data_IF_358299413010
#
_entry.id   IF_358299413010
#
_cell.length_a   1.000
_cell.length_b   1.000
_cell.length_c   1.000
_cell.angle_alpha   90.00
_cell.angle_beta   90.00
_cell.angle_gamma   90.00
#
_symmetry.space_group_name_H-M   'P 1'
#
loop_
_entity.id
_entity.type
_entity.pdbx_description
1 polymer ?
#
# COMPACT_ATOMS: atom_id res chain seq x y z
N UNK A 1 24.84 -14.83 -17.20
CA UNK A 1 24.02 -13.92 -16.73
C UNK A 1 23.54 -12.69 -18.15
N UNK A 2 22.90 -12.69 -18.11
CA UNK A 2 22.50 -11.49 -19.27
C UNK A 2 21.47 -10.61 -18.84
N UNK A 3 22.24 -9.66 -18.32
CA UNK A 3 21.71 -7.98 -18.05
C UNK A 3 21.84 -6.64 -18.89
N UNK A 4 20.49 -6.46 -19.29
CA UNK A 4 20.58 -5.56 -20.33
C UNK A 4 21.13 -3.74 -19.72
N UNK A 5 21.17 -3.66 -18.63
CA UNK A 5 21.28 -2.63 -17.93
C UNK A 5 22.69 -2.62 -17.35
N UNK A 6 23.39 -1.68 -17.40
CA UNK A 6 25.22 -1.64 -17.00
C UNK A 6 25.02 -2.05 -14.96
N UNK A 7 24.33 -2.21 -14.63
CA UNK A 7 24.22 -2.59 -13.12
C UNK A 7 22.72 -3.60 -13.00
N UNK A 8 23.17 -4.16 -11.85
CA UNK A 8 22.01 -5.53 -11.29
C UNK A 8 21.82 -5.24 -10.41
N UNK A 9 19.73 -5.28 -10.73
CA UNK A 9 19.29 -4.80 -9.40
C UNK A 9 17.55 -4.05 -9.86
N UNK A 10 17.54 -4.04 -11.32
CA UNK A 10 16.21 -3.18 -11.69
C UNK A 10 16.06 -2.07 -11.29
N UNK A 11 14.33 -2.21 -10.24
CA UNK A 11 13.84 -1.19 -9.96
C UNK A 11 14.95 -0.67 -8.30
N UNK A 12 15.48 -1.47 -8.19
CA UNK A 12 16.30 -1.15 -6.82
C UNK A 12 17.26 0.00 -7.09
N UNK A 13 16.40 1.32 -6.76
CA UNK A 13 17.22 2.77 -7.41
C UNK A 13 18.11 3.11 -6.33
N UNK A 14 19.40 3.36 -5.57
CA UNK A 14 19.74 3.83 -4.93
C UNK A 14 20.38 4.98 -5.36
N UNK A 15 19.56 6.20 -4.63
CA UNK A 15 20.53 7.19 -5.02
C UNK A 15 20.85 7.52 -3.98
N UNK A 16 22.14 7.50 -4.48
CA UNK A 16 23.03 8.79 -3.05
C UNK A 16 23.47 10.65 -3.45
N UNK A 17 22.58 10.91 -2.26
CA UNK A 17 21.93 12.60 -2.27
C UNK A 17 23.12 12.96 -1.11
N UNK A 18 23.72 14.12 -1.85
CA UNK A 18 25.11 14.96 -0.48
C UNK A 18 24.00 16.31 -0.41
N UNK A 19 23.25 16.42 1.18
CA UNK A 19 22.66 17.24 2.10
C UNK A 19 24.14 17.37 3.13
N UNK A 20 24.10 17.93 4.02
CA UNK A 20 25.23 17.92 5.10
C UNK A 20 25.53 16.78 5.51
N UNK A 21 25.36 15.65 5.47
CA UNK A 21 25.55 13.87 5.34
C UNK A 21 25.04 13.86 3.89
N UNK A 22 26.28 12.52 3.54
CA UNK A 22 26.13 11.84 2.25
C UNK A 22 24.43 10.62 2.60
N UNK A 23 23.72 10.83 2.11
CA UNK A 23 22.21 9.92 2.64
C UNK A 23 22.20 8.78 1.24
N UNK A 24 22.30 7.48 1.31
CA UNK A 24 21.86 6.76 0.39
C UNK A 24 20.33 6.87 0.96
N UNK A 25 19.73 6.80 -0.45
CA UNK A 25 18.27 7.00 -0.86
C UNK A 25 18.05 5.93 -1.81
N UNK A 26 17.01 4.57 -1.59
CA UNK A 26 16.43 3.45 -2.44
C UNK A 26 14.94 4.77 -3.48
N UNK A 27 14.90 4.55 -4.63
CA UNK A 27 13.49 5.28 -4.90
C UNK A 27 12.71 4.42 -5.37
N UNK A 28 12.94 2.86 -5.63
CA UNK A 28 11.88 2.18 -5.62
C UNK A 28 11.75 1.13 -4.51
N UNK A 29 12.03 0.13 -4.36
CA UNK A 29 11.47 -1.00 -3.21
C UNK A 29 12.13 -0.63 -1.81
N UNK A 30 11.55 0.49 -1.07
CA UNK A 30 12.40 0.54 0.19
C UNK A 30 11.39 0.18 1.64
N UNK A 31 10.44 -0.67 1.55
CA UNK A 31 10.11 -1.46 2.32
C UNK A 31 9.85 -2.65 2.39
N UNK A 32 9.47 -3.87 3.24
CA UNK A 32 9.20 -4.93 3.35
C UNK A 32 8.39 -5.32 4.49
N UNK A 33 7.80 -6.28 4.29
CA UNK A 33 7.43 -6.98 5.62
C UNK A 33 7.33 -8.42 5.39
N UNK A 34 7.73 -9.51 6.78
CA UNK A 34 8.15 -10.51 7.00
C UNK A 34 6.84 -11.29 6.35
N UNK A 35 5.44 -10.79 6.54
CA UNK A 35 4.46 -11.93 6.22
C UNK A 35 4.45 -11.79 4.68
N UNK A 36 4.72 -10.67 3.87
CA UNK A 36 4.49 -10.65 2.31
C UNK A 36 5.83 -11.20 1.39
N UNK A 37 7.24 -11.16 2.17
CA UNK A 37 8.00 -11.48 1.92
C UNK A 37 9.03 -12.25 2.63
N UNK A 38 8.77 -13.82 3.08
CA UNK A 38 9.09 -14.52 3.56
C UNK A 38 10.57 -14.86 3.25
N UNK A 39 10.65 -15.18 1.74
CA UNK A 39 11.90 -15.99 1.42
C UNK A 39 12.61 -14.85 1.02
N UNK A 40 12.30 -13.09 0.85
CA UNK A 40 13.09 -12.46 0.78
C UNK A 40 13.96 -12.05 2.46
N UNK A 41 12.75 -12.56 3.13
CA UNK A 41 13.93 -12.12 4.60
C UNK A 41 14.80 -13.32 4.96
N UNK A 42 14.49 -14.05 4.30
CA UNK A 42 15.60 -15.56 4.99
C UNK A 42 16.97 -15.00 4.05
N UNK A 43 16.47 -14.37 2.96
CA UNK A 43 17.48 -14.45 1.50
C UNK A 43 18.63 -13.34 2.76
N UNK A 44 18.26 -11.96 3.42
CA UNK A 44 18.39 -10.89 4.11
C UNK A 44 19.27 -11.49 5.48
N UNK A 45 18.63 -12.37 5.94
CA UNK A 45 19.28 -13.30 7.13
C UNK A 45 20.40 -13.59 6.82
N UNK A 46 20.52 -14.63 5.80
CA UNK A 46 21.38 -15.42 5.75
C UNK A 46 22.77 -14.90 4.81
N UNK A 47 22.73 -13.36 4.22
CA UNK A 47 23.60 -12.82 3.88
C UNK A 47 23.49 -11.77 5.14
N UNK A 48 23.35 -12.05 6.37
CA UNK A 48 23.69 -11.25 7.31
C UNK A 48 23.42 -9.43 7.18
N UNK A 49 22.52 -9.09 6.27
CA UNK A 49 21.79 -7.78 6.16
C UNK A 49 21.41 -7.28 7.24
N UNK A 50 21.68 -6.05 7.69
CA UNK A 50 21.03 -5.66 9.00
C UNK A 50 19.15 -4.61 8.42
N UNK A 51 18.46 -5.03 9.16
CA UNK A 51 16.77 -4.82 8.89
C UNK A 51 16.57 -3.90 9.85
N UNK A 52 16.04 -2.46 9.23
CA UNK A 52 15.74 -1.17 9.98
C UNK A 52 14.29 -1.21 10.31
N UNK A 53 13.60 -1.27 11.67
CA UNK A 53 12.07 -1.23 11.80
C UNK A 53 11.83 0.23 11.20
N UNK A 54 10.36 0.01 10.73
CA UNK A 54 9.61 1.41 10.19
C UNK A 54 8.49 0.85 9.55
N UNK A 55 7.44 2.11 10.46
CA UNK A 55 6.07 2.21 10.32
C UNK A 55 5.60 2.23 9.01
N UNK A 56 4.79 1.44 8.44
CA UNK A 56 4.30 1.64 7.06
C UNK A 56 2.96 2.30 7.61
N UNK A 57 2.63 3.60 7.19
CA UNK A 57 1.43 4.34 7.04
C UNK A 57 0.40 4.93 6.10
N UNK A 58 -0.40 5.02 5.81
CA UNK A 58 -1.07 5.35 4.81
C UNK A 58 -1.97 6.33 5.24
N UNK A 59 -2.23 7.85 4.64
CA UNK A 59 -3.21 8.62 5.01
C UNK A 59 -3.56 9.82 3.31
N UNK A 60 -4.67 9.79 4.08
CA UNK A 60 -5.59 10.48 2.36
C UNK A 60 -5.94 12.00 2.92
N UNK A 61 -5.84 12.34 1.93
CA UNK A 61 -6.39 14.00 2.34
C UNK A 61 -6.83 14.51 1.15
N UNK A 62 -8.30 15.08 1.22
CA UNK A 62 -9.04 15.59 0.13
C UNK A 62 -10.23 16.73 1.12
N UNK A 63 -10.88 17.00 0.06
CA UNK A 63 -11.82 18.45 0.49
C UNK A 63 -12.59 17.85 1.55
N UNK A 64 -13.00 16.37 1.14
CA UNK A 64 -14.24 15.81 1.82
C UNK A 64 -13.89 15.54 3.87
N UNK A 65 -12.46 15.03 3.46
CA UNK A 65 -11.86 14.38 5.18
C UNK A 65 -10.42 14.20 4.79
N UNK A 66 -9.87 13.88 5.84
CA UNK A 66 -8.48 13.67 5.92
C UNK A 66 -7.85 13.06 7.40
N UNK A 67 -7.52 11.86 6.71
CA UNK A 67 -7.37 10.90 7.92
C UNK A 67 -6.15 9.80 7.28
N UNK A 68 -5.23 9.45 8.73
CA UNK A 68 -4.27 8.75 8.60
C UNK A 68 -4.46 6.64 9.29
N UNK A 69 -4.14 5.99 8.97
CA UNK A 69 -4.18 4.63 9.31
C UNK A 69 -4.11 4.30 10.63
N UNK A 70 -2.46 5.30 11.27
CA UNK A 70 -2.52 5.16 12.75
C UNK A 70 -3.44 5.96 14.22
N UNK A 71 -4.41 6.90 13.42
CA UNK A 71 -5.66 7.71 13.85
C UNK A 71 -6.71 6.41 14.27
N UNK A 72 -6.49 5.16 13.79
CA UNK A 72 -7.50 4.64 14.15
C UNK A 72 -7.59 3.79 15.24
N UNK A 73 -6.24 3.69 15.89
CA UNK A 73 -5.78 3.59 17.43
C UNK A 73 -6.59 4.69 18.62
N UNK A 74 -6.51 5.51 18.21
CA UNK A 74 -6.76 6.92 19.17
C UNK A 74 -8.40 7.21 18.85
N UNK A 75 -8.65 7.15 20.36
CA UNK A 75 -10.46 7.61 20.70
C UNK A 75 -10.57 8.90 19.95
N UNK A 76 -9.91 10.30 19.62
CA UNK A 76 -9.94 10.95 18.36
C UNK A 76 -10.87 10.98 17.59
N UNK A 77 -10.48 9.70 16.56
CA UNK A 77 -10.78 8.98 15.48
C UNK A 77 -12.86 9.14 15.45
N UNK A 78 -12.82 8.40 16.40
CA UNK A 78 -14.49 8.35 17.12
C UNK A 78 -15.31 9.80 16.90
N UNK A 79 -14.81 10.87 16.77
CA UNK A 79 -15.30 12.22 17.03
C UNK A 79 -15.73 12.22 15.76
N UNK A 80 -15.64 11.77 14.27
CA UNK A 80 -15.64 12.11 12.84
C UNK A 80 -16.86 11.02 12.83
N UNK A 81 -17.98 11.21 12.51
CA UNK A 81 -18.94 10.07 11.53
C UNK A 81 -18.42 9.61 10.48
N UNK A 82 -17.86 10.68 9.43
CA UNK A 82 -17.16 10.46 8.11
C UNK A 82 -16.19 9.16 8.39
N UNK A 83 -15.07 9.44 9.31
CA UNK A 83 -13.89 8.43 9.73
C UNK A 83 -14.41 7.60 10.29
N UNK A 84 -15.35 7.09 11.18
CA UNK A 84 -16.27 5.67 11.39
C UNK A 84 -16.95 5.32 10.34
N UNK A 85 -17.49 5.98 8.97
CA UNK A 85 -17.91 5.44 8.46
C UNK A 85 -16.97 4.73 7.36
N UNK A 86 -15.76 5.33 7.26
CA UNK A 86 -14.82 4.80 6.04
C UNK A 86 -14.21 3.68 6.67
N UNK A 87 -13.98 3.47 8.45
CA UNK A 87 -12.86 2.42 8.64
C UNK A 87 -14.24 1.53 8.91
N UNK A 88 -15.43 1.84 9.28
CA UNK A 88 -16.62 0.36 9.20
C UNK A 88 -16.48 -0.31 7.61
N UNK A 89 -16.49 0.55 6.86
CA UNK A 89 -16.58 -0.24 5.03
C UNK A 89 -14.67 -0.32 4.17
N UNK A 90 -13.94 -0.08 5.29
CA UNK A 90 -12.50 -1.03 5.10
C UNK A 90 -12.60 -2.09 5.82
N UNK A 91 -13.38 -2.79 7.08
CA UNK A 91 -13.29 -3.54 7.63
C UNK A 91 -14.13 -4.86 7.50
N UNK A 92 -15.03 -4.27 6.72
CA UNK A 92 -16.12 -5.05 5.52
C UNK A 92 -15.42 -5.17 4.25
N UNK A 93 -14.54 -4.21 3.64
CA UNK A 93 -13.80 -4.69 2.34
C UNK A 93 -12.49 -6.06 2.88
N UNK A 94 -11.92 -5.02 3.55
CA UNK A 94 -10.92 -6.38 3.90
C UNK A 94 -11.76 -8.20 4.45
N UNK A 95 -12.74 -7.92 4.85
CA UNK A 95 -13.11 -9.13 5.16
C UNK A 95 -13.95 -9.96 3.75
N UNK A 96 -14.61 -9.27 3.55
CA UNK A 96 -14.84 -10.29 1.86
C UNK A 96 -13.82 -10.00 0.91
N UNK A 97 -13.03 -9.69 0.82
CA UNK A 97 -12.01 -9.41 -0.16
C UNK A 97 -11.29 -10.62 -0.15
N UNK A 98 -10.86 -11.39 1.32
CA UNK A 98 -10.30 -12.15 1.12
C UNK A 98 -10.58 -13.96 0.80
N UNK A 99 -11.64 -13.83 0.16
CA UNK A 99 -12.83 -15.01 -0.34
C UNK A 99 -12.66 -14.42 -1.99
N UNK A 100 -12.11 -13.45 -2.80
CA UNK A 100 -12.85 -13.09 -4.22
C UNK A 100 -12.20 -13.86 -4.87
N UNK A 101 -12.87 -14.46 -5.82
CA UNK A 101 -12.28 -14.62 -7.00
C UNK A 101 -12.07 -13.58 -8.15
N UNK A 102 -10.49 -13.25 -8.26
CA UNK A 102 -9.83 -12.51 -9.34
C UNK A 102 -10.50 -12.13 -10.99
N UNK A 103 -11.74 -12.48 -11.08
CA UNK A 103 -12.63 -12.30 -12.20
C UNK A 103 -13.33 -11.22 -12.38
N UNK A 104 -12.81 -10.55 -12.67
CA UNK A 104 -13.40 -9.06 -13.07
C UNK A 104 -13.08 -7.91 -12.60
N UNK A 105 -13.91 -6.76 -12.89
CA UNK A 105 -12.82 -5.48 -12.88
C UNK A 105 -13.50 -4.78 -11.00
N UNK A 106 -12.93 -4.64 -10.72
CA UNK A 106 -12.56 -3.78 -9.21
C UNK A 106 -13.96 -2.84 -8.71
N UNK A 107 -14.52 -2.02 -9.79
CA UNK A 107 -15.60 -1.04 -9.84
C UNK A 107 -16.52 -1.80 -9.85
N UNK A 108 -16.74 -3.07 -10.88
CA UNK A 108 -17.93 -3.66 -10.71
C UNK A 108 -18.12 -4.10 -9.76
N UNK A 109 -17.45 -5.08 -8.94
CA UNK A 109 -17.19 -6.27 -7.65
C UNK A 109 -17.65 -4.82 -6.30
N UNK A 110 -16.98 -3.65 -6.37
CA UNK A 110 -17.21 -2.63 -5.60
C UNK A 110 -18.73 -2.09 -5.34
N UNK A 111 -19.41 -2.28 -7.13
CA UNK A 111 -21.03 -1.35 -7.65
C UNK A 111 -21.71 -2.94 -6.31
N UNK A 112 -21.35 -4.49 -7.17
CA UNK A 112 -22.28 -5.06 -6.81
C UNK A 112 -22.09 -5.34 -5.37
N UNK A 113 -21.29 -5.15 -4.25
CA UNK A 113 -21.25 -5.24 -2.98
C UNK A 113 -21.92 -4.03 -1.99
N UNK A 114 -22.13 -2.99 -3.09
CA UNK A 114 -22.92 -1.79 -2.89
C UNK A 114 -22.15 -1.32 -1.74
N UNK A 115 -20.92 -0.73 -1.69
CA UNK A 115 -19.98 -0.38 -1.15
C UNK A 115 -20.43 1.62 -1.62
N UNK A 116 -20.10 2.07 -0.64
CA UNK A 116 -20.35 3.84 -1.12
C UNK A 116 -19.21 4.79 -1.49
N UNK A 117 -20.08 5.37 -2.68
CA UNK A 117 -19.08 6.26 -3.20
C UNK A 117 -17.87 7.09 -2.34
N UNK A 118 -18.30 7.41 -1.30
CA UNK A 118 -17.66 8.26 -0.16
C UNK A 118 -16.42 6.98 0.32
N UNK A 119 -16.75 5.95 0.40
CA UNK A 119 -15.95 4.95 0.51
C UNK A 119 -14.33 4.67 -0.87
N UNK A 120 -15.20 4.64 -1.74
CA UNK A 120 -14.40 4.44 -3.38
C UNK A 120 -13.87 5.67 -3.24
N UNK A 121 -14.04 6.65 -3.52
CA UNK A 121 -13.62 8.11 -3.39
C UNK A 121 -12.02 8.29 -2.57
N UNK A 122 -12.88 8.01 -1.20
CA UNK A 122 -11.31 8.62 0.36
C UNK A 122 -10.73 7.32 0.83
N UNK A 123 -10.63 6.22 0.08
CA UNK A 123 -9.89 5.05 0.05
C UNK A 123 -8.78 4.22 -0.96
N UNK A 124 -10.26 3.61 -1.60
CA UNK A 124 -10.32 2.62 -2.80
C UNK A 124 -9.17 3.36 -3.81
N UNK A 125 -9.75 4.79 -4.41
CA UNK A 125 -9.23 4.96 -5.77
C UNK A 125 -7.52 5.58 -5.21
N UNK A 126 -7.38 6.04 -3.89
CA UNK A 126 -5.99 6.72 -3.43
C UNK A 126 -5.21 5.65 -3.44
N UNK A 127 -6.01 4.64 -2.87
CA UNK A 127 -4.68 3.31 -2.67
C UNK A 127 -4.50 2.88 -3.39
N UNK A 128 -5.16 2.57 -5.16
CA UNK A 128 -4.94 2.11 -6.62
C UNK A 128 -3.99 2.97 -6.82
N UNK A 129 -4.40 4.54 -6.96
CA UNK A 129 -3.42 5.07 -7.33
C UNK A 129 -1.88 4.78 -7.16
N UNK A 130 -1.39 4.89 -5.64
CA UNK A 130 -0.36 4.74 -5.15
C UNK A 130 0.45 3.70 -5.61
N UNK A 131 0.07 2.62 -6.22
CA UNK A 131 0.25 1.15 -6.80
C UNK A 131 0.44 1.37 -8.22
N UNK A 132 -0.33 2.75 -9.18
CA UNK A 132 -0.12 2.83 -10.27
C UNK A 132 -1.40 1.81 -11.31
N UNK A 133 -2.41 1.72 -10.38
CA UNK A 133 -3.49 0.63 -10.63
C UNK A 133 -4.52 1.85 -10.89
N UNK A 134 -5.72 1.55 -12.21
CA UNK A 134 -6.88 2.31 -12.48
C UNK A 134 -7.99 1.20 -11.92
N UNK A 135 -9.34 2.27 -11.55
CA UNK A 135 -10.47 0.93 -10.91
C UNK A 135 -11.16 0.14 -12.32
N UNK A 136 -10.23 0.43 -13.79
CA UNK A 136 -11.09 0.31 -14.83
C UNK A 136 -10.29 -0.88 -15.37
N UNK A 137 -9.18 -1.72 -14.84
CA UNK A 137 -7.78 -2.33 -14.99
C UNK A 137 -8.51 -3.63 -14.15
N UNK A 138 -8.26 -5.06 -14.68
CA UNK A 138 -8.46 -6.54 -14.22
C UNK A 138 -7.42 -5.86 -12.75
N UNK A 139 -7.82 -6.46 -11.77
CA UNK A 139 -6.83 -7.41 -10.00
C UNK A 139 -5.86 -7.23 -10.59
N UNK A 140 -4.70 -7.03 -10.74
CA UNK A 140 -3.40 -7.49 -11.07
C UNK A 140 -3.25 -8.19 -10.33
N UNK A 141 -2.53 -10.00 -10.62
CA UNK A 141 -2.58 -10.78 -9.44
C UNK A 141 -1.65 -10.56 -8.40
N UNK A 142 -1.79 -10.97 -7.10
CA UNK A 142 -1.33 -11.17 -6.21
C UNK A 142 -0.11 -12.01 -6.57
N UNK A 143 1.41 -11.14 -6.30
CA UNK A 143 2.35 -11.96 -6.35
C UNK A 143 3.16 -11.54 -4.87
#
# INVERSE_FOLDING_TARGET
MFEKDSRLGGHTHTHTLELEKKIRVDSGFIVMNDRNYPLLTKLFLELEIELHPTSMSFSVDTENISWCSEEFKKFRFFNSLKKIRIFLEMVRFNNIASNVDSNGSIEDWLKEKKFSEFFKKNYVYPCLHQFGLHPKNQLVDSQ
#
